data_IF_980992941540
#
_entry.id   IF_980992941540
#
_cell.length_a   1.000
_cell.length_b   1.000
_cell.length_c   1.000
_cell.angle_alpha   90.00
_cell.angle_beta   90.00
_cell.angle_gamma   90.00
#
_symmetry.space_group_name_H-M   'P 1'
#
loop_
_entity.id
_entity.type
_entity.pdbx_description
1 polymer ?
#
# COMPACT_ATOMS: atom_id res chain seq x y z
N UNK A 1 -10.24 25.71 35.19
CA UNK A 1 -9.12 24.54 34.01
C UNK A 1 -9.96 23.55 34.54
N UNK A 2 -10.46 22.63 32.79
CA UNK A 2 -10.55 21.35 33.14
C UNK A 2 -11.39 21.44 31.37
N UNK A 3 -11.10 21.17 30.55
CA UNK A 3 -11.71 21.31 28.99
C UNK A 3 -11.89 19.27 28.73
N UNK A 4 -12.30 18.13 28.98
CA UNK A 4 -11.95 17.27 28.47
C UNK A 4 -12.27 17.06 26.74
N UNK A 5 -11.09 16.25 26.50
CA UNK A 5 -11.46 15.25 25.12
C UNK A 5 -12.20 15.71 23.40
N UNK A 6 -10.87 15.65 22.87
CA UNK A 6 -12.18 14.99 21.60
C UNK A 6 -10.56 13.56 21.30
N UNK A 7 -11.43 12.07 21.84
CA UNK A 7 -11.44 10.98 21.29
C UNK A 7 -11.60 10.68 19.84
N UNK A 8 -11.11 9.78 18.66
CA UNK A 8 -11.63 9.18 17.66
C UNK A 8 -11.44 10.38 16.41
N UNK A 9 -10.79 10.33 15.73
CA UNK A 9 -10.94 10.47 14.04
C UNK A 9 -9.64 9.06 13.93
N UNK A 10 -11.15 7.74 14.07
CA UNK A 10 -10.38 6.51 13.16
C UNK A 10 -10.48 7.53 11.57
N UNK A 11 -9.95 8.15 11.29
CA UNK A 11 -10.46 8.67 9.54
C UNK A 11 -10.05 6.68 9.08
N UNK A 12 -11.05 6.42 8.87
CA UNK A 12 -11.02 4.90 8.01
C UNK A 12 -9.92 5.39 6.47
N UNK A 13 -8.90 4.99 6.84
CA UNK A 13 -8.03 5.33 5.84
C UNK A 13 -7.68 4.49 4.72
N UNK A 14 -8.58 5.16 3.88
CA UNK A 14 -9.29 4.61 1.87
C UNK A 14 -7.86 4.22 1.37
N UNK A 15 -6.89 3.61 1.21
CA UNK A 15 -5.86 3.24 0.87
C UNK A 15 -6.15 3.00 -0.89
N UNK A 16 -7.62 2.18 -1.16
CA UNK A 16 -7.68 1.27 -1.99
C UNK A 16 -8.84 2.34 -2.65
N UNK A 17 -9.13 2.82 -3.70
CA UNK A 17 -10.25 3.12 -4.32
C UNK A 17 -10.74 1.95 -5.64
N UNK A 18 -11.21 2.59 -6.42
CA UNK A 18 -11.99 1.48 -7.93
C UNK A 18 -10.63 1.11 -8.62
N UNK A 19 -9.89 2.01 -8.06
CA UNK A 19 -8.40 2.04 -9.33
C UNK A 19 -7.25 1.29 -8.33
N UNK A 20 -7.37 1.21 -7.14
CA UNK A 20 -6.64 1.15 -6.26
C UNK A 20 -5.86 2.72 -5.47
N UNK A 21 -4.68 2.39 -5.02
CA UNK A 21 -3.92 3.06 -4.11
C UNK A 21 -3.75 4.55 -5.37
N UNK A 22 -3.99 5.74 -5.55
CA UNK A 22 -3.51 6.97 -6.41
C UNK A 22 -3.01 8.11 -5.17
N UNK A 23 -2.12 8.83 -6.30
CA UNK A 23 -2.15 9.84 -5.88
C UNK A 23 0.07 10.09 -6.70
N UNK A 24 0.20 11.09 -6.23
CA UNK A 24 1.65 11.88 -6.83
C UNK A 24 2.59 10.94 -5.90
N UNK A 25 4.09 10.33 -6.77
CA UNK A 25 4.90 9.75 -6.39
C UNK A 25 5.55 10.78 -5.51
N UNK A 26 6.42 10.00 -4.54
CA UNK A 26 6.98 10.33 -3.37
C UNK A 26 5.54 11.05 -2.46
N UNK A 27 4.58 11.36 -2.23
CA UNK A 27 3.81 11.71 -1.58
C UNK A 27 2.97 10.99 -1.01
N UNK A 28 2.14 11.28 -0.10
CA UNK A 28 1.31 9.69 0.57
C UNK A 28 -0.22 10.40 -0.01
N UNK A 29 -0.40 9.37 -0.24
CA UNK A 29 -0.39 7.43 -0.27
C UNK A 29 0.49 7.23 -1.35
N UNK A 30 0.99 7.50 -2.46
CA UNK A 30 1.83 7.24 -3.21
C UNK A 30 3.36 6.98 -2.98
N UNK A 31 4.15 6.50 -1.60
CA UNK A 31 5.18 6.59 -1.44
C UNK A 31 5.55 5.12 -1.60
N UNK A 32 7.27 4.86 -1.70
CA UNK A 32 7.73 3.03 -1.32
C UNK A 32 7.77 2.67 -0.21
N UNK A 33 7.60 3.20 0.91
CA UNK A 33 7.22 2.63 2.04
C UNK A 33 5.83 2.35 1.97
N UNK A 34 4.59 2.65 1.38
CA UNK A 34 3.16 2.61 1.53
C UNK A 34 3.03 1.44 0.88
N UNK A 35 3.84 1.11 -0.28
CA UNK A 35 3.79 -0.15 -1.40
C UNK A 35 4.87 -1.12 -0.91
N UNK A 36 5.70 -0.98 -0.16
CA UNK A 36 6.09 -2.30 0.77
C UNK A 36 5.56 -2.88 1.62
N UNK A 37 4.83 -2.01 2.37
CA UNK A 37 3.75 -2.59 3.84
C UNK A 37 2.97 -3.19 2.71
N UNK A 38 1.92 -2.65 1.47
CA UNK A 38 1.35 -3.27 0.58
C UNK A 38 1.88 -4.79 0.33
N UNK A 39 3.15 -4.49 -0.27
CA UNK A 39 3.85 -6.08 -0.62
C UNK A 39 3.41 -7.30 0.33
N UNK A 40 3.96 -6.33 1.29
CA UNK A 40 3.60 -7.81 2.87
C UNK A 40 2.68 -8.04 3.08
N UNK A 41 1.81 -6.95 3.34
CA UNK A 41 0.39 -7.57 3.35
C UNK A 41 -0.44 -8.32 2.45
N UNK A 42 -0.07 -8.02 1.01
CA UNK A 42 -0.58 -9.21 -0.09
C UNK A 42 0.35 -10.15 0.36
N UNK A 43 1.35 -10.43 0.68
CA UNK A 43 1.93 -11.68 0.74
C UNK A 43 1.08 -12.59 2.06
N UNK A 44 1.32 -11.83 2.88
CA UNK A 44 0.82 -12.63 4.34
C UNK A 44 -0.42 -12.61 4.15
N UNK A 45 -1.44 -12.13 2.98
CA UNK A 45 -2.75 -12.53 2.52
C UNK A 45 -3.12 -13.50 1.69
N UNK A 46 -2.14 -13.26 0.75
CA UNK A 46 -2.50 -14.23 -0.54
C UNK A 46 -2.12 -15.79 -0.07
N UNK A 47 -0.92 -16.16 0.69
CA UNK A 47 -0.39 -17.11 0.92
C UNK A 47 -1.63 -18.34 1.79
N UNK A 48 -2.00 -18.79 1.58
CA UNK A 48 -3.59 -19.63 1.86
C UNK A 48 -3.56 -20.80 0.98
N UNK A 49 -3.00 -22.07 1.48
CA UNK A 49 -3.32 -23.67 1.09
C UNK A 49 -1.98 -23.85 0.78
N UNK A 50 -1.74 -24.97 -0.06
CA UNK A 50 -0.67 -26.28 -0.29
C UNK A 50 0.07 -25.95 -1.71
N UNK A 51 -0.25 -24.72 -2.09
CA UNK A 51 0.44 -24.61 -3.62
C UNK A 51 1.48 -23.19 -3.80
N UNK A 52 1.88 -23.37 -4.83
CA UNK A 52 2.80 -22.33 -5.15
C UNK A 52 2.06 -20.88 -5.30
N UNK A 53 2.92 -19.91 -4.36
CA UNK A 53 1.70 -18.57 -4.89
C UNK A 53 2.88 -18.10 -5.74
N UNK A 54 2.28 -17.71 -6.63
CA UNK A 54 2.56 -16.92 -8.02
C UNK A 54 2.21 -15.21 -7.62
N UNK A 55 2.88 -14.54 -7.97
CA UNK A 55 2.83 -13.00 -8.05
C UNK A 55 2.98 -12.33 -9.30
N UNK A 56 2.92 -11.47 -10.24
CA UNK A 56 2.80 -10.97 -11.20
C UNK A 56 2.65 -9.43 -11.13
N UNK A 57 3.75 -8.91 -11.07
CA UNK A 57 4.01 -7.27 -10.93
C UNK A 57 4.20 -6.52 -12.45
N UNK A 58 3.07 -5.59 -12.95
CA UNK A 58 2.94 -5.19 -13.67
C UNK A 58 3.45 -3.67 -13.42
N UNK A 59 4.26 -3.26 -14.59
CA UNK A 59 4.80 -1.62 -14.15
C UNK A 59 4.00 -0.72 -15.64
N UNK A 60 4.16 0.02 -15.81
CA UNK A 60 3.76 1.85 -16.33
C UNK A 60 5.07 1.67 -16.73
N UNK A 61 4.63 2.45 -17.46
CA UNK A 61 6.17 3.45 -18.06
C UNK A 61 6.48 4.75 -17.36
N UNK A 62 5.97 4.81 -16.56
CA UNK A 62 6.16 5.92 -15.94
C UNK A 62 7.06 6.25 -14.80
N UNK A 63 7.59 7.05 -14.74
CA UNK A 63 9.16 7.26 -13.38
C UNK A 63 8.65 7.18 -12.71
N UNK A 64 7.64 6.75 -11.81
CA UNK A 64 7.08 6.44 -10.51
C UNK A 64 7.13 4.87 -10.25
N UNK A 65 7.22 4.58 -11.53
CA UNK A 65 7.39 2.39 -11.52
C UNK A 65 8.52 2.21 -10.90
N UNK A 66 9.76 2.95 -11.23
CA UNK A 66 10.73 2.39 -10.40
C UNK A 66 11.40 2.64 -8.65
N UNK A 67 10.44 2.93 -8.53
CA UNK A 67 9.70 3.47 -6.79
C UNK A 67 8.79 2.19 -6.61
N UNK A 68 8.03 2.15 -7.18
CA UNK A 68 7.15 1.39 -6.35
C UNK A 68 7.06 0.28 -7.20
N UNK A 69 7.77 -0.48 -8.08
CA UNK A 69 7.93 -1.73 -8.08
C UNK A 69 8.88 -2.60 -7.84
N UNK A 70 10.24 -2.24 -7.55
CA UNK A 70 11.22 -2.75 -6.64
C UNK A 70 10.49 -2.60 -5.00
N UNK A 71 9.97 -1.76 -4.56
CA UNK A 71 9.42 -1.10 -3.08
C UNK A 71 7.96 -3.01 -2.72
N UNK A 72 7.06 -2.87 -3.79
CA UNK A 72 6.05 -4.05 -3.66
C UNK A 72 7.27 -5.18 -3.81
N UNK A 73 8.10 -5.44 -4.55
CA UNK A 73 8.64 -7.08 -4.81
C UNK A 73 9.50 -6.80 -3.44
N UNK A 74 10.40 -5.91 -2.71
CA UNK A 74 10.72 -6.34 -2.02
C UNK A 74 9.66 -6.26 -0.43
N UNK A 75 8.67 -6.45 -0.49
CA UNK A 75 7.61 -6.26 0.81
C UNK A 75 6.51 -7.69 0.50
#
# INVERSE_FOLDING_TARGET
>A
MKTKNNISQTKKRKYFGTDGIRGRANTYPMTGETALKVGMAAGEYFTRGKHKHNVVIGKDTRLSGYLIEPSLTAG
#
